data_IF_097735282291
#
_entry.id   IF_097735282291
#
_cell.length_a   1.000
_cell.length_b   1.000
_cell.length_c   1.000
_cell.angle_alpha   90.00
_cell.angle_beta   90.00
_cell.angle_gamma   90.00
#
_symmetry.space_group_name_H-M   'P 1'
#
loop_
_entity.id
_entity.type
_entity.pdbx_description
1 polymer ?
#
# COMPACT_ATOMS: atom_id res chain seq x y z
N UNK A 1 21.14 -20.79 -28.24
CA UNK A 1 22.56 -19.91 -27.38
C UNK A 1 22.22 -18.83 -26.39
N UNK A 2 22.28 -18.52 -25.50
CA UNK A 2 21.92 -17.38 -24.53
C UNK A 2 22.73 -16.78 -24.18
N UNK A 3 23.05 -15.47 -24.29
CA UNK A 3 23.86 -13.94 -24.01
C UNK A 3 23.29 -13.35 -22.53
N UNK A 4 24.63 -13.28 -21.77
CA UNK A 4 24.19 -12.79 -21.05
C UNK A 4 25.27 -11.87 -20.35
N UNK A 5 25.29 -10.59 -19.48
CA UNK A 5 26.30 -9.46 -19.56
C UNK A 5 26.77 -9.65 -18.06
N UNK A 6 27.90 -9.23 -17.36
CA UNK A 6 28.10 -9.10 -16.14
C UNK A 6 28.94 -7.44 -16.13
N UNK A 7 28.67 -7.12 -15.28
CA UNK A 7 29.82 -5.63 -15.22
C UNK A 7 30.66 -6.05 -14.48
N UNK A 8 32.15 -5.70 -14.70
CA UNK A 8 33.56 -5.93 -14.06
C UNK A 8 34.32 -5.01 -13.88
N UNK A 9 34.42 -4.47 -12.44
CA UNK A 9 35.29 -3.66 -11.84
C UNK A 9 36.96 -4.14 -11.74
N UNK A 10 37.66 -2.96 -11.79
CA UNK A 10 39.13 -3.36 -11.23
C UNK A 10 39.70 -3.08 -13.05
N UNK A 11 39.20 -2.92 -13.78
CA UNK A 11 39.63 -2.99 -15.30
C UNK A 11 39.78 -1.85 -15.85
N UNK A 12 41.05 -1.33 -15.69
CA UNK A 12 41.88 0.18 -16.31
C UNK A 12 42.40 0.06 -17.24
N UNK A 13 42.55 -1.09 -18.26
CA UNK A 13 43.29 -1.01 -19.27
C UNK A 13 43.17 -1.97 -20.64
N UNK A 14 43.17 -2.27 -21.67
CA UNK A 14 43.06 -2.97 -22.68
C UNK A 14 43.70 -4.70 -22.27
N UNK A 15 44.86 -4.50 -21.82
CA UNK A 15 45.29 -5.79 -21.01
C UNK A 15 44.46 -6.43 -19.81
N UNK A 16 43.81 -5.78 -19.58
CA UNK A 16 42.67 -6.31 -18.13
C UNK A 16 41.12 -6.75 -18.35
N UNK A 17 41.41 -5.99 -19.58
CA UNK A 17 40.06 -6.58 -20.30
C UNK A 17 40.09 -7.98 -20.99
N UNK A 18 41.29 -7.76 -21.98
CA UNK A 18 42.08 -9.17 -22.09
C UNK A 18 42.11 -10.50 -21.33
N UNK A 19 42.45 -9.98 -20.41
CA UNK A 19 42.83 -11.20 -19.19
C UNK A 19 41.51 -11.32 -18.56
N UNK A 20 40.74 -10.93 -18.55
CA UNK A 20 38.77 -11.54 -18.14
C UNK A 20 38.60 -12.04 -19.29
N UNK A 21 38.79 -11.13 -20.65
CA UNK A 21 37.94 -12.36 -21.83
C UNK A 21 38.71 -13.25 -22.21
N UNK A 22 39.97 -13.38 -22.02
CA UNK A 22 40.72 -14.92 -21.69
C UNK A 22 40.19 -16.01 -21.10
N UNK A 23 40.42 -15.99 -19.54
CA UNK A 23 40.10 -16.27 -18.74
C UNK A 23 38.38 -17.21 -18.75
N UNK A 24 37.22 -16.12 -19.05
CA UNK A 24 35.92 -16.36 -19.00
C UNK A 24 36.01 -17.67 -20.18
N UNK A 25 36.92 -17.51 -21.23
CA UNK A 25 36.95 -18.48 -22.55
C UNK A 25 36.89 -19.72 -22.21
N UNK A 26 38.08 -19.74 -21.10
CA UNK A 26 38.51 -21.19 -20.44
C UNK A 26 37.25 -22.41 -19.87
N UNK A 27 36.18 -21.53 -19.64
CA UNK A 27 34.71 -21.94 -18.32
C UNK A 27 34.16 -23.23 -19.65
N UNK A 28 33.87 -24.23 -19.17
CA UNK A 28 32.94 -25.42 -19.82
C UNK A 28 31.33 -24.58 -20.23
N UNK A 29 30.65 -24.48 -21.18
CA UNK A 29 29.77 -24.30 -21.43
C UNK A 29 29.72 -23.04 -22.05
N UNK A 30 30.72 -22.23 -21.58
CA UNK A 30 31.14 -20.81 -22.58
C UNK A 30 31.49 -20.55 -24.26
N UNK A 31 30.76 -20.26 -24.90
CA UNK A 31 31.46 -20.53 -26.47
C UNK A 31 32.39 -19.45 -27.14
N UNK A 32 31.83 -18.00 -26.06
CA UNK A 32 32.27 -16.76 -26.74
C UNK A 32 32.45 -16.40 -25.29
N UNK A 33 33.15 -15.22 -24.53
CA UNK A 33 33.44 -14.39 -24.01
C UNK A 33 33.72 -13.27 -24.58
N UNK A 34 33.53 -12.03 -24.61
CA UNK A 34 33.90 -10.78 -25.09
C UNK A 34 33.76 -9.39 -24.31
N UNK A 35 34.21 -9.00 -23.83
CA UNK A 35 34.93 -7.20 -22.73
C UNK A 35 34.81 -6.27 -23.46
N UNK A 36 33.45 -5.16 -23.24
CA UNK A 36 34.11 -4.07 -23.60
C UNK A 36 34.51 -3.08 -22.28
N UNK A 37 35.97 -2.59 -22.63
CA UNK A 37 36.24 -1.80 -22.06
C UNK A 37 35.84 -0.94 -21.67
N UNK A 38 35.45 0.02 -22.66
CA UNK A 38 34.52 1.46 -22.46
C UNK A 38 33.27 1.48 -21.97
N UNK A 39 33.09 0.09 -21.61
CA UNK A 39 31.64 0.08 -20.64
C UNK A 39 31.73 -1.31 -19.61
N UNK A 40 33.07 -1.50 -19.01
CA UNK A 40 33.83 -2.14 -18.15
C UNK A 40 32.12 -3.03 -17.53
N UNK A 41 31.99 -4.08 -19.32
CA UNK A 41 30.59 -5.10 -19.64
C UNK A 41 31.59 -6.75 -19.99
N UNK A 42 31.32 -7.88 -19.65
CA UNK A 42 31.86 -8.48 -19.94
C UNK A 42 30.65 -9.30 -20.27
N UNK A 43 30.60 -9.70 -21.98
CA UNK A 43 29.35 -10.56 -22.22
C UNK A 43 29.53 -11.85 -22.98
N UNK A 44 29.09 -13.10 -22.52
CA UNK A 44 29.05 -14.13 -22.54
C UNK A 44 28.15 -15.02 -23.30
N UNK A 45 28.55 -15.37 -24.22
CA UNK A 45 27.56 -16.53 -25.24
C UNK A 45 27.78 -18.19 -24.91
N UNK A 46 26.50 -18.76 -24.16
CA UNK A 46 26.69 -20.40 -23.96
C UNK A 46 25.42 -20.97 -24.34
N UNK A 47 25.74 -22.59 -24.47
CA UNK A 47 24.83 -23.39 -25.22
C UNK A 47 23.81 -24.29 -24.23
N UNK A 48 24.52 -24.57 -23.06
CA UNK A 48 24.24 -25.40 -21.98
C UNK A 48 24.16 -24.53 -20.48
N UNK A 49 23.28 -24.72 -19.97
CA UNK A 49 23.55 -23.91 -18.72
C UNK A 49 24.73 -23.12 -17.92
N UNK A 50 24.85 -21.69 -17.75
CA UNK A 50 26.15 -21.37 -17.28
C UNK A 50 26.28 -21.67 -15.70
N UNK A 51 27.35 -21.37 -15.34
CA UNK A 51 27.42 -22.15 -14.23
C UNK A 51 28.21 -20.42 -13.68
N UNK A 52 27.30 -19.45 -13.34
CA UNK A 52 28.17 -18.11 -12.93
C UNK A 52 29.05 -17.96 -11.80
N UNK A 53 28.64 -19.46 -10.65
CA UNK A 53 29.21 -18.98 -9.14
C UNK A 53 30.88 -19.86 -9.86
N UNK A 54 31.29 -19.96 -11.14
CA UNK A 54 32.53 -20.91 -11.63
C UNK A 54 33.15 -19.48 -12.19
N UNK A 55 31.81 -18.70 -13.13
CA UNK A 55 32.39 -17.22 -13.95
C UNK A 55 32.92 -16.46 -12.49
N UNK A 56 32.38 -16.05 -11.68
CA UNK A 56 33.00 -15.09 -10.86
C UNK A 56 34.02 -15.39 -10.28
N UNK A 57 34.02 -16.72 -9.73
CA UNK A 57 35.04 -17.49 -8.74
C UNK A 57 36.70 -17.39 -10.07
N UNK A 58 36.26 -17.39 -10.93
CA UNK A 58 37.95 -17.34 -12.31
C UNK A 58 37.75 -16.19 -12.22
N UNK A 59 36.73 -14.80 -12.14
CA UNK A 59 37.38 -13.61 -12.17
C UNK A 59 38.00 -13.27 -11.38
N UNK A 60 37.45 -13.65 -10.00
CA UNK A 60 37.98 -12.84 -8.68
C UNK A 60 39.63 -13.07 -8.67
N UNK A 61 39.83 -14.73 -8.83
CA UNK A 61 40.71 -14.95 -8.90
C UNK A 61 42.15 -14.74 -9.72
N UNK A 62 41.50 -13.80 -10.88
CA UNK A 62 42.66 -12.40 -11.66
C UNK A 62 42.35 -11.32 -11.27
N UNK A 63 42.09 -10.94 -9.66
CA UNK A 63 42.29 -9.84 -9.51
C UNK A 63 41.02 -8.73 -10.19
N UNK A 64 39.64 -9.32 -10.25
CA UNK A 64 38.73 -8.55 -10.69
C UNK A 64 37.59 -8.70 -10.45
N UNK A 65 36.83 -8.00 -9.99
CA UNK A 65 35.61 -8.40 -9.40
C UNK A 65 34.20 -7.98 -10.44
N UNK A 66 33.97 -9.40 -10.39
CA UNK A 66 32.49 -9.49 -11.10
C UNK A 66 31.17 -9.44 -10.18
N UNK A 67 30.50 -8.43 -10.70
CA UNK A 67 29.47 -7.50 -10.06
C UNK A 67 28.21 -8.49 -10.90
N UNK A 68 27.57 -9.65 -10.06
CA UNK A 68 26.37 -10.12 -10.76
C UNK A 68 25.25 -9.49 -10.34
N UNK A 69 24.63 -8.67 -11.25
CA UNK A 69 23.25 -7.97 -11.26
C UNK A 69 22.17 -9.24 -11.31
N UNK A 70 22.19 -9.51 -10.58
CA UNK A 70 20.80 -10.71 -10.07
C UNK A 70 19.78 -9.75 -9.95
N UNK A 71 19.46 -8.51 -10.27
CA UNK A 71 18.48 -7.96 -9.74
C UNK A 71 17.39 -8.24 -10.70
N UNK A 72 16.25 -9.02 -10.07
CA UNK A 72 14.93 -9.38 -10.29
C UNK A 72 13.69 -8.34 -10.55
N UNK A 73 13.91 -8.00 -10.85
CA UNK A 73 12.48 -6.56 -11.17
C UNK A 73 11.29 -7.42 -10.90
N UNK A 74 10.55 -7.17 -9.51
CA UNK A 74 9.28 -7.92 -9.50
C UNK A 74 8.03 -7.08 -9.30
N UNK A 75 7.07 -6.79 -9.24
CA UNK A 75 5.64 -5.93 -9.44
C UNK A 75 4.79 -6.67 -8.51
N UNK A 76 4.51 -6.39 -7.28
CA UNK A 76 3.20 -6.22 -6.17
C UNK A 76 2.26 -5.48 -6.59
N UNK A 77 0.86 -5.75 -6.36
CA UNK A 77 -0.19 -5.12 -6.27
C UNK A 77 -0.35 -4.91 -4.39
N UNK A 78 -0.04 -3.64 -3.28
CA UNK A 78 -0.20 -3.77 -2.39
C UNK A 78 -2.29 -3.06 -2.24
N UNK A 79 -2.67 -3.45 -1.42
CA UNK A 79 -3.59 -3.25 -0.80
C UNK A 79 -3.48 -2.59 0.57
N UNK A 80 -4.71 -1.66 0.99
CA UNK A 80 -4.66 -0.68 1.88
C UNK A 80 -3.95 0.60 2.32
N UNK A 81 -3.12 0.47 0.98
CA UNK A 81 -1.96 2.22 1.16
C UNK A 81 -3.02 3.50 0.85
N UNK A 82 -3.72 3.54 1.76
CA UNK A 82 -4.75 4.78 1.75
C UNK A 82 -4.15 6.41 2.13
N UNK A 83 -2.91 6.76 1.90
CA UNK A 83 -2.41 7.70 2.12
C UNK A 83 -0.95 7.80 1.60
N UNK A 84 -0.24 8.91 1.76
CA UNK A 84 0.87 9.06 1.02
C UNK A 84 2.25 8.29 2.02
N UNK A 85 1.88 8.46 3.29
CA UNK A 85 2.79 7.97 4.60
C UNK A 85 2.76 6.47 4.76
N UNK A 86 1.55 6.07 4.22
CA UNK A 86 1.53 4.27 4.38
C UNK A 86 2.43 4.47 3.23
N UNK A 87 2.28 4.58 2.25
CA UNK A 87 3.31 4.52 0.43
C UNK A 87 4.67 4.24 1.03
N UNK A 88 4.68 5.60 2.03
CA UNK A 88 6.16 5.83 2.66
C UNK A 88 6.70 4.25 3.66
N UNK A 89 5.57 4.15 3.90
CA UNK A 89 6.65 3.11 5.08
C UNK A 89 6.51 1.60 4.65
N UNK A 90 5.53 1.49 3.21
CA UNK A 90 5.61 0.08 2.37
C UNK A 90 6.83 0.04 1.60
N UNK A 91 7.29 1.47 1.45
CA UNK A 91 8.60 1.63 0.13
C UNK A 91 9.58 1.20 1.40
N UNK A 92 9.99 1.93 2.29
CA UNK A 92 11.11 2.01 3.53
C UNK A 92 11.08 0.68 4.19
N UNK A 93 9.91 0.02 4.25
CA UNK A 93 10.14 -1.59 4.96
C UNK A 93 10.68 -2.72 3.89
N UNK A 94 10.47 -2.10 2.74
CA UNK A 94 10.81 -3.43 1.52
C UNK A 94 12.32 -3.10 1.64
N UNK A 95 12.54 -1.44 1.11
CA UNK A 95 13.73 -1.17 1.31
C UNK A 95 15.03 -1.66 2.20
N UNK A 96 14.75 -1.85 3.59
CA UNK A 96 14.76 -2.32 4.26
C UNK A 96 15.38 -3.76 4.69
N UNK A 97 15.06 -4.67 3.36
CA UNK A 97 15.41 -5.48 3.64
C UNK A 97 16.55 -6.28 2.84
N UNK A 98 17.06 -7.27 3.52
CA UNK A 98 18.69 -7.53 3.04
C UNK A 98 18.51 -8.15 1.81
N UNK A 99 19.03 -7.96 0.74
CA UNK A 99 18.90 -8.12 -0.95
C UNK A 99 17.86 -7.65 -1.19
N UNK A 100 17.49 -6.42 -1.15
CA UNK A 100 16.50 -5.08 -1.50
C UNK A 100 17.63 -4.19 -2.47
N UNK A 101 17.59 -3.88 -3.78
CA UNK A 101 18.82 -2.83 -4.29
C UNK A 101 17.36 -1.57 -4.28
N UNK A 102 16.63 -1.67 -5.15
CA UNK A 102 15.29 -0.49 -5.09
C UNK A 102 14.04 -1.16 -4.36
N UNK A 103 13.36 -0.28 -4.09
CA UNK A 103 12.09 -0.39 -3.74
C UNK A 103 11.53 0.81 -4.10
N UNK A 104 10.15 0.68 -5.38
CA UNK A 104 9.13 2.37 -5.33
C UNK A 104 7.70 1.95 -5.79
N UNK A 105 7.40 2.53 -4.94
CA UNK A 105 5.78 2.82 -4.49
C UNK A 105 5.65 3.31 -5.54
N UNK A 106 4.15 3.49 -6.69
CA UNK A 106 3.13 3.79 -6.84
C UNK A 106 1.78 3.74 -6.29
N UNK A 107 1.52 4.83 -6.06
CA UNK A 107 0.49 4.80 -4.30
C UNK A 107 -1.05 5.37 -5.55
N UNK A 108 -0.92 5.71 -6.66
CA UNK A 108 -1.84 5.86 -7.71
C UNK A 108 -2.45 4.54 -8.34
N UNK A 109 -1.71 3.72 -8.73
CA UNK A 109 -1.57 2.46 -9.16
C UNK A 109 -1.77 1.12 -8.47
N UNK A 110 -1.71 1.50 -6.85
CA UNK A 110 -1.41 0.60 -5.74
C UNK A 110 -0.29 -0.76 -5.79
N UNK A 111 0.49 0.10 -7.22
CA UNK A 111 1.89 -1.12 -7.09
C UNK A 111 2.86 -0.75 -6.62
N UNK A 112 3.79 -1.94 -5.46
CA UNK A 112 5.22 -1.71 -5.53
C UNK A 112 6.17 -2.16 -6.44
N UNK A 113 6.83 -1.89 -7.70
CA UNK A 113 7.99 -2.69 -7.87
C UNK A 113 9.64 -2.45 -7.07
N UNK A 114 10.05 -3.73 -6.51
CA UNK A 114 11.00 -4.52 -6.36
C UNK A 114 12.53 -4.83 -6.99
N UNK A 115 13.70 -4.18 -6.95
CA UNK A 115 14.36 -4.94 -7.52
C UNK A 115 15.79 -5.73 -6.38
N UNK A 116 15.74 -6.58 -6.94
CA UNK A 116 16.35 -7.75 -5.59
C UNK A 116 16.89 -8.86 -5.93
N UNK A 117 17.46 -9.23 -4.83
CA UNK A 117 18.52 -10.51 -5.79
C UNK A 117 17.84 -11.66 -5.20
N UNK A 118 17.06 -12.62 -6.14
CA UNK A 118 16.62 -13.80 -6.17
C UNK A 118 17.62 -15.22 -5.13
N UNK A 119 18.86 -15.06 -5.22
CA UNK A 119 19.76 -15.63 -4.36
C UNK A 119 19.82 -15.31 -2.92
N UNK A 120 19.56 -14.42 -2.39
CA UNK A 120 19.38 -13.53 -1.09
C UNK A 120 17.90 -13.81 -0.71
N UNK A 121 16.58 -13.09 -1.47
CA UNK A 121 15.31 -13.90 -0.96
C UNK A 121 14.11 -13.91 -1.68
N UNK A 122 13.29 -14.53 -1.64
CA UNK A 122 12.08 -14.81 -2.46
C UNK A 122 11.11 -13.77 -2.16
N UNK A 123 10.05 -13.55 -3.23
CA UNK A 123 9.13 -12.95 -3.08
C UNK A 123 7.95 -13.01 -2.22
N UNK A 124 7.92 -13.96 -1.52
CA UNK A 124 7.20 -14.51 -0.47
C UNK A 124 7.78 -13.63 0.66
N UNK A 125 9.10 -13.62 0.97
CA UNK A 125 10.27 -12.73 2.18
C UNK A 125 9.25 -11.44 2.07
N UNK A 126 8.67 -10.84 0.88
CA UNK A 126 8.78 -9.47 0.45
C UNK A 126 7.36 -8.93 0.76
N UNK A 127 6.24 -10.12 0.55
CA UNK A 127 5.06 -10.35 1.08
C UNK A 127 4.97 -10.43 2.35
N UNK A 128 5.45 -11.29 3.05
CA UNK A 128 5.90 -11.11 4.35
C UNK A 128 6.15 -10.65 5.22
N UNK A 129 6.66 -9.49 4.56
CA UNK A 129 7.76 -8.05 5.15
C UNK A 129 6.24 -7.06 5.10
N UNK A 130 5.92 -6.94 4.09
CA UNK A 130 4.56 -5.87 3.44
C UNK A 130 3.67 -6.66 5.08
N UNK A 131 3.04 -8.05 5.06
CA UNK A 131 2.13 -7.96 5.69
C UNK A 131 2.69 -8.09 7.22
N UNK A 132 3.99 -7.94 7.74
CA UNK A 132 4.30 -7.29 9.39
C UNK A 132 3.88 -6.17 9.24
N UNK A 133 4.27 -4.78 8.29
CA UNK A 133 4.05 -3.81 8.32
C UNK A 133 2.37 -3.06 8.51
N UNK A 134 1.43 -3.99 8.44
CA UNK A 134 0.00 -3.47 7.87
C UNK A 134 -0.51 -4.16 7.24
N UNK A 135 -0.03 -4.24 5.82
CA UNK A 135 -0.42 -4.02 4.54
C UNK A 135 -0.63 -6.01 3.77
N UNK A 136 -1.44 -5.97 2.76
CA UNK A 136 -1.44 -6.78 2.03
C UNK A 136 -0.95 -6.51 0.54
N UNK A 137 -0.44 -7.54 0.34
CA UNK A 137 0.65 -7.73 -0.92
C UNK A 137 0.87 -8.54 -1.60
N UNK A 138 0.58 -9.17 -3.24
CA UNK A 138 0.58 -10.49 -3.73
C UNK A 138 1.28 -9.80 -5.38
N UNK A 139 1.71 -10.93 -6.05
CA UNK A 139 2.60 -10.92 -6.66
C UNK A 139 2.04 -10.54 -7.86
N UNK A 140 2.52 -9.94 -8.66
CA UNK A 140 1.58 -9.72 -10.48
C UNK A 140 2.63 -10.90 -11.02
N UNK A 141 1.99 -11.76 -11.32
CA UNK A 141 2.18 -12.69 -12.42
C UNK A 141 2.14 -12.16 -14.02
N UNK A 142 3.09 -11.83 -14.34
CA UNK A 142 3.23 -11.15 -16.22
C UNK A 142 2.25 -12.12 -16.75
N UNK A 143 1.46 -12.98 -16.63
CA UNK A 143 1.12 -13.80 -17.44
C UNK A 143 -0.54 -13.83 -17.24
N UNK A 144 -0.90 -13.35 -16.75
CA UNK A 144 -2.22 -12.84 -16.40
C UNK A 144 -2.76 -11.79 -17.47
N UNK A 145 -3.59 -12.03 -18.61
CA UNK A 145 -3.71 -12.10 -19.80
C UNK A 145 -5.17 -10.77 -19.38
N UNK A 146 -5.59 -10.17 -20.59
CA UNK A 146 -6.90 -9.35 -20.57
C UNK A 146 -7.92 -9.78 -19.25
N UNK A 147 -8.14 -10.71 -18.82
CA UNK A 147 -8.54 -11.07 -18.19
C UNK A 147 -8.44 -10.74 -16.59
N UNK A 148 -7.17 -10.74 -16.18
CA UNK A 148 -6.33 -9.55 -14.96
C UNK A 148 -6.76 -8.38 -14.99
N UNK A 149 -6.58 -7.61 -15.96
CA UNK A 149 -6.71 -6.37 -15.89
C UNK A 149 -8.35 -5.93 -15.99
N UNK A 150 -9.58 -6.67 -16.65
CA UNK A 150 -10.82 -6.66 -16.34
C UNK A 150 -11.43 -6.83 -14.71
N UNK A 151 -10.85 -7.71 -14.41
CA UNK A 151 -10.55 -8.31 -12.69
C UNK A 151 -10.33 -7.02 -11.92
N UNK A 152 -9.42 -6.49 -12.21
CA UNK A 152 -8.98 -5.33 -11.38
C UNK A 152 -9.90 -4.04 -11.59
N UNK A 153 -10.25 -3.72 -12.80
CA UNK A 153 -11.34 -2.82 -13.20
C UNK A 153 -12.60 -2.55 -12.31
N UNK A 154 -13.11 -4.05 -12.60
CA UNK A 154 -14.57 -4.46 -12.17
C UNK A 154 -14.28 -4.39 -10.84
N UNK A 155 -13.23 -4.94 -9.80
CA UNK A 155 -13.11 -4.97 -8.53
C UNK A 155 -12.97 -3.22 -8.07
N UNK A 156 -12.03 -2.46 -8.60
CA UNK A 156 -12.05 -0.71 -8.65
C UNK A 156 -13.21 0.07 -8.58
N UNK A 157 -13.98 -0.50 -9.63
CA UNK A 157 -15.21 0.19 -9.93
C UNK A 157 -16.35 -0.57 -8.56
N UNK A 158 -16.03 -1.57 -8.10
CA UNK A 158 -16.62 -1.95 -6.85
C UNK A 158 -16.58 -1.19 -5.69
N UNK A 159 -15.19 -0.79 -5.57
CA UNK A 159 -14.84 0.04 -4.26
C UNK A 159 -15.32 1.17 -4.19
N UNK A 160 -15.26 1.85 -5.00
CA UNK A 160 -16.00 3.38 -4.73
C UNK A 160 -17.20 3.21 -4.51
N UNK A 161 -18.41 2.35 -5.22
CA UNK A 161 -19.61 1.87 -5.12
C UNK A 161 -19.69 2.02 -3.17
N UNK A 162 -18.82 0.73 -3.24
CA UNK A 162 -18.92 0.68 -1.88
C UNK A 162 -18.48 1.64 -0.63
N UNK A 163 -17.60 2.34 -1.05
CA UNK A 163 -17.31 3.51 -0.05
C UNK A 163 -18.64 4.35 -0.21
N UNK A 164 -18.94 4.38 -0.98
CA UNK A 164 -20.30 5.60 -1.72
C UNK A 164 -21.98 5.65 -0.39
N UNK A 165 -22.00 4.03 -0.68
CA UNK A 165 -22.81 3.13 0.40
C UNK A 165 -22.60 3.57 1.68
N UNK A 166 -21.50 3.26 1.89
CA UNK A 166 -20.88 3.55 3.76
C UNK A 166 -21.32 5.07 4.02
N UNK A 167 -20.67 6.35 3.10
CA UNK A 167 -21.19 7.35 3.66
C UNK A 167 -22.40 8.07 3.49
N UNK A 168 -23.45 7.54 2.22
CA UNK A 168 -24.45 7.33 2.36
C UNK A 168 -25.35 7.07 3.93
N UNK A 169 -25.34 6.03 4.07
CA UNK A 169 -25.22 5.56 5.31
C UNK A 169 -24.90 6.34 6.50
N UNK A 170 -23.75 6.59 6.42
CA UNK A 170 -23.24 7.15 8.05
C UNK A 170 -23.66 8.54 7.34
N UNK A 171 -24.23 9.07 6.46
CA UNK A 171 -24.52 10.45 6.55
C UNK A 171 -26.17 10.45 7.13
N UNK A 172 -26.75 9.28 6.51
CA UNK A 172 -28.61 9.31 6.90
C UNK A 172 -28.33 9.36 8.18
N UNK A 173 -28.03 9.07 9.24
CA UNK A 173 -27.85 8.83 11.32
C UNK A 173 -27.03 10.03 11.60
N UNK A 174 -25.83 10.47 10.86
CA UNK A 174 -25.28 11.45 11.16
C UNK A 174 -26.17 12.97 10.93
N UNK A 175 -26.69 13.33 10.08
CA UNK A 175 -27.26 14.50 9.71
C UNK A 175 -28.35 14.81 10.80
N UNK A 176 -29.36 13.87 11.11
CA UNK A 176 -30.15 13.75 12.07
C UNK A 176 -29.69 13.66 13.51
N UNK A 177 -28.91 13.06 13.33
CA UNK A 177 -28.13 13.12 15.26
C UNK A 177 -27.31 14.55 15.39
N UNK A 178 -27.01 15.20 14.30
CA UNK A 178 -26.36 16.56 14.49
C UNK A 178 -27.42 17.56 14.58
N UNK A 179 -28.61 17.44 14.01
CA UNK A 179 -29.87 18.04 14.29
C UNK A 179 -30.42 17.92 15.35
N UNK A 180 -30.51 16.93 16.47
CA UNK A 180 -30.94 16.82 17.70
C UNK A 180 -29.76 17.10 18.69
N UNK A 181 -28.43 16.99 18.66
CA UNK A 181 -27.58 17.30 19.54
C UNK A 181 -27.47 18.61 19.73
N UNK A 182 -27.21 19.46 18.04
CA UNK A 182 -26.70 20.78 17.98
C UNK A 182 -28.13 21.47 18.04
N UNK A 183 -29.53 21.22 17.55
CA UNK A 183 -30.56 21.85 16.62
C UNK A 183 -30.86 23.15 18.22
N UNK A 184 -30.41 22.50 19.40
CA UNK A 184 -30.97 23.43 20.60
C UNK A 184 -30.34 24.89 20.68
N UNK A 185 -29.21 24.57 20.26
CA UNK A 185 -28.21 25.65 20.02
C UNK A 185 -28.69 26.73 19.11
N UNK A 186 -29.36 26.60 17.72
CA UNK A 186 -29.97 27.10 16.94
C UNK A 186 -31.40 27.35 16.93
N UNK A 187 -31.92 27.91 18.22
CA UNK A 187 -33.01 27.76 18.65
C UNK A 187 -34.51 27.32 18.20
N UNK A 188 -33.78 25.67 17.77
CA UNK A 188 -35.02 24.85 17.06
C UNK A 188 -35.74 24.10 18.13
N UNK A 189 -36.82 23.84 17.93
CA UNK A 189 -38.04 23.20 19.41
C UNK A 189 -37.61 22.02 19.33
N UNK A 190 -36.40 21.13 20.17
CA UNK A 190 -36.62 19.70 20.76
C UNK A 190 -37.78 19.36 21.34
N UNK A 191 -38.17 17.98 20.92
CA UNK A 191 -39.55 17.15 22.05
C UNK A 191 -39.03 17.15 22.64
N UNK A 192 -39.71 17.58 23.93
CA UNK A 192 -39.78 17.47 25.29
C UNK A 192 -39.24 15.59 25.65
N UNK A 193 -39.39 14.76 24.77
CA UNK A 193 -38.95 13.14 24.90
C UNK A 193 -37.55 13.56 24.65
N UNK A 194 -36.88 14.03 24.29
CA UNK A 194 -35.07 14.15 23.84
C UNK A 194 -34.18 15.40 24.25
N UNK A 195 -35.18 16.25 25.63
CA UNK A 195 -34.58 17.29 25.89
C UNK A 195 -33.60 16.89 27.05
N UNK A 196 -32.49 17.33 27.04
CA UNK A 196 -31.20 17.05 28.16
C UNK A 196 -31.94 17.37 29.20
N UNK A 197 -32.63 18.30 29.53
CA UNK A 197 -32.89 18.98 30.99
C UNK A 197 -34.35 18.04 31.33
N UNK A 198 -34.89 17.96 30.11
CA UNK A 198 -36.28 17.07 30.80
C UNK A 198 -36.08 15.74 31.17
N UNK A 199 -35.22 14.95 30.02
CA UNK A 199 -35.11 13.42 29.50
C UNK A 199 -33.95 13.02 29.67
N UNK A 200 -32.95 13.19 30.39
CA UNK A 200 -31.51 13.27 29.69
C UNK A 200 -31.05 12.17 29.49
N UNK A 201 -31.86 10.71 29.94
CA UNK A 201 -31.00 9.83 29.28
C UNK A 201 -31.44 9.00 27.88
N UNK A 202 -32.94 9.45 27.53
CA UNK A 202 -33.49 9.56 26.41
C UNK A 202 -32.40 9.87 25.28
N UNK A 203 -32.10 11.44 25.89
CA UNK A 203 -31.37 12.23 25.06
C UNK A 203 -29.86 11.41 24.39
N UNK A 204 -29.35 11.17 26.01
CA UNK A 204 -28.05 9.86 25.73
C UNK A 204 -28.43 8.33 24.92
N UNK A 205 -29.52 7.51 24.77
CA UNK A 205 -29.40 6.91 24.47
C UNK A 205 -30.63 6.76 23.10
N UNK A 206 -31.04 8.46 22.29
CA UNK A 206 -30.99 8.16 21.03
C UNK A 206 -29.68 8.62 20.65
N UNK A 207 -28.92 8.93 20.95
CA UNK A 207 -27.45 9.25 20.44
C UNK A 207 -26.84 7.99 20.26
N UNK A 208 -26.41 7.32 21.16
CA UNK A 208 -26.13 6.30 21.20
C UNK A 208 -26.58 5.38 19.90
N UNK A 209 -27.96 5.49 19.94
CA UNK A 209 -28.82 4.68 18.70
C UNK A 209 -28.41 5.15 17.59
N UNK A 210 -28.28 6.10 17.18
CA UNK A 210 -27.61 6.46 15.90
C UNK A 210 -26.55 6.70 15.63
N UNK A 211 -25.60 6.97 16.55
CA UNK A 211 -23.98 6.65 16.34
C UNK A 211 -23.80 5.65 16.15
N UNK A 212 -24.26 4.10 17.02
CA UNK A 212 -23.81 3.02 16.64
C UNK A 212 -23.83 2.68 15.23
N UNK A 213 -24.91 2.68 14.06
CA UNK A 213 -24.78 2.31 12.77
C UNK A 213 -23.58 2.64 11.95
N UNK A 214 -23.30 4.21 12.54
CA UNK A 214 -21.90 4.88 11.98
C UNK A 214 -21.23 4.44 12.17
N UNK A 215 -20.81 3.86 13.23
CA UNK A 215 -19.06 3.09 14.05
C UNK A 215 -19.25 1.92 13.31
N UNK A 216 -20.33 1.10 13.28
CA UNK A 216 -20.59 -0.38 12.73
C UNK A 216 -20.42 -0.16 11.08
N UNK A 217 -20.54 0.81 9.86
CA UNK A 217 -20.08 0.82 8.77
C UNK A 217 -18.58 1.17 8.32
N UNK A 218 -18.06 1.80 9.86
CA UNK A 218 -16.49 2.54 10.03
C UNK A 218 -16.27 1.60 10.28
N UNK A 219 -16.00 0.24 10.22
CA UNK A 219 -15.68 -0.65 11.43
C UNK A 219 -14.07 -1.22 10.62
N UNK A 220 -14.10 -0.96 9.59
CA UNK A 220 -12.83 -1.52 8.77
C UNK A 220 -11.35 -0.19 9.35
N UNK A 221 -11.89 0.17 9.24
CA UNK A 221 -10.97 2.00 9.95
C UNK A 221 -10.47 1.86 11.47
N UNK A 222 -11.21 0.78 12.03
CA UNK A 222 -11.12 0.72 13.52
C UNK A 222 -9.75 -0.72 13.53
N UNK A 223 -10.15 -1.31 12.46
CA UNK A 223 -9.68 -2.74 12.51
C UNK A 223 -7.84 -2.36 11.95
N UNK A 224 -7.91 -1.79 10.80
CA UNK A 224 -6.56 -1.04 10.50
C UNK A 224 -5.80 -0.14 11.28
N UNK A 225 -6.21 0.82 11.70
CA UNK A 225 -6.16 1.75 12.94
C UNK A 225 -5.32 0.90 13.84
N UNK A 226 -5.91 0.11 14.47
CA UNK A 226 -5.11 -0.70 15.68
C UNK A 226 -4.34 -2.14 14.81
N UNK A 227 -4.69 -2.22 14.13
CA UNK A 227 -3.55 -3.17 13.66
C UNK A 227 -2.21 -1.98 12.88
N UNK A 228 -2.38 -1.10 12.49
CA UNK A 228 -0.84 -0.41 12.02
C UNK A 228 -0.37 0.24 13.26
N UNK A 229 -1.01 0.13 14.22
CA UNK A 229 -0.73 1.34 15.38
C UNK A 229 0.47 0.49 16.21
N UNK A 230 -0.40 -0.99 16.80
CA UNK A 230 0.51 -1.63 17.26
C UNK A 230 1.62 -2.23 16.80
N UNK A 231 1.69 -2.46 14.95
CA UNK A 231 3.22 -2.84 14.69
C UNK A 231 3.96 -1.41 14.37
N UNK A 232 3.49 -0.16 15.19
CA UNK A 232 4.83 0.65 15.29
C UNK A 232 4.50 1.63 13.71
N UNK A 233 3.76 1.65 12.98
CA UNK A 233 3.34 1.86 11.76
C UNK A 233 2.14 3.09 12.43
N UNK A 234 1.51 3.75 13.08
CA UNK A 234 0.57 4.61 13.10
C UNK A 234 0.09 5.54 11.97
N UNK A 235 -0.89 5.11 11.67
CA UNK A 235 -0.87 6.16 9.63
C UNK A 235 -2.53 6.81 10.10
N UNK A 236 -3.01 7.29 9.44
CA UNK A 236 -4.09 7.89 9.23
C UNK A 236 -5.56 7.36 10.45
N UNK A 237 -5.74 6.42 9.45
CA UNK A 237 -6.74 5.27 10.18
C UNK A 237 -6.36 5.19 11.66
N UNK A 238 -4.95 4.93 12.22
CA UNK A 238 -4.91 4.67 13.75
C UNK A 238 -5.02 5.90 14.40
N UNK A 239 -5.23 7.44 14.07
CA UNK A 239 -5.06 8.58 15.06
C UNK A 239 -6.76 8.62 15.18
N UNK A 240 -7.49 8.41 13.91
CA UNK A 240 -9.08 8.51 14.17
C UNK A 240 -9.60 7.03 14.83
N UNK A 241 -8.96 6.43 14.50
CA UNK A 241 -9.42 4.89 15.41
C UNK A 241 -9.44 5.15 16.76
N UNK A 242 -8.20 5.59 17.21
CA UNK A 242 -7.80 6.04 18.83
C UNK A 242 -8.54 7.07 19.51
N UNK A 243 -8.74 8.14 18.38
CA UNK A 243 -9.60 9.42 18.70
C UNK A 243 -11.48 9.24 18.92
N UNK A 244 -11.71 8.60 17.94
CA UNK A 244 -13.28 8.25 18.06
C UNK A 244 -13.41 7.42 18.92
N UNK A 245 -12.72 6.55 18.73
CA UNK A 245 -13.16 5.45 20.19
C UNK A 245 -13.23 5.79 21.45
N UNK A 246 -12.24 6.40 21.97
CA UNK A 246 -11.56 6.98 22.87
C UNK A 246 -13.32 7.99 23.54
N UNK A 247 -13.73 9.04 22.64
CA UNK A 247 -14.77 9.73 22.74
C UNK A 247 -16.14 8.84 22.87
N UNK A 248 -16.10 7.12 22.14
CA UNK A 248 -17.12 6.69 21.82
C UNK A 248 -17.76 6.13 22.99
N UNK A 249 -16.91 5.03 23.75
CA UNK A 249 -16.50 4.38 25.02
C UNK A 249 -16.95 5.88 26.06
N UNK A 250 -15.87 7.09 26.44
CA UNK A 250 -16.21 7.77 27.16
C UNK A 250 -17.60 7.89 27.46
N UNK A 251 -18.57 8.11 26.19
CA UNK A 251 -20.11 8.94 25.88
C UNK A 251 -20.82 7.25 26.80
N UNK A 252 -20.10 5.98 26.02
CA UNK A 252 -20.66 5.18 26.82
C UNK A 252 -20.83 4.80 28.30
N UNK A 253 -19.87 5.35 28.65
CA UNK A 253 -20.08 5.45 29.99
C UNK A 253 -20.53 6.42 30.93
N UNK A 254 -20.72 8.07 30.48
CA UNK A 254 -21.27 9.10 30.82
C UNK A 254 -22.73 8.76 30.34
N UNK A 255 -23.10 7.91 29.46
CA UNK A 255 -24.58 7.43 29.53
C UNK A 255 -24.94 6.63 30.17
N UNK A 256 -23.98 5.40 31.20
CA UNK A 256 -24.54 4.46 32.22
C UNK A 256 -24.61 5.21 33.53
N UNK A 257 -23.61 6.48 33.51
CA UNK A 257 -23.79 7.55 34.80
C UNK A 257 -24.93 8.02 34.73
N UNK A 258 -25.17 8.57 33.49
CA UNK A 258 -26.77 9.17 33.51
C UNK A 258 -27.94 8.06 34.26
N UNK A 259 -28.13 6.83 33.74
CA UNK A 259 -29.02 5.84 34.46
C UNK A 259 -28.84 5.51 35.51
N UNK A 260 -27.49 6.22 36.01
CA UNK A 260 -27.44 6.52 37.50
C UNK A 260 -27.77 7.25 38.66
N UNK A 261 -28.40 8.46 37.77
CA UNK A 261 -28.63 9.64 38.28
C UNK A 261 -27.96 11.23 38.49
N UNK A 262 -26.63 10.62 37.32
CA UNK A 262 -26.05 11.73 37.33
C UNK A 262 -26.42 12.37 36.09
N UNK A 263 -27.21 13.55 36.25
CA UNK A 263 -27.76 14.10 35.23
C UNK A 263 -26.67 15.43 34.73
N UNK A 264 -25.77 15.91 35.04
CA UNK A 264 -24.84 16.73 34.47
C UNK A 264 -23.81 16.02 33.49
N UNK A 265 -23.77 14.46 33.60
CA UNK A 265 -22.86 14.24 32.36
C UNK A 265 -23.79 14.46 30.43
N UNK A 266 -24.74 14.45 30.92
CA UNK A 266 -25.87 14.93 29.69
C UNK A 266 -25.13 15.86 29.13
N UNK A 267 -24.30 17.04 29.21
CA UNK A 267 -24.21 18.07 28.33
C UNK A 267 -22.49 17.54 27.98
N UNK A 268 -22.00 16.19 28.44
CA UNK A 268 -20.61 16.02 28.12
C UNK A 268 -20.82 14.44 27.20
N UNK A 269 -21.98 14.43 26.18
CA UNK A 269 -21.51 13.47 25.51
C UNK A 269 -21.40 13.73 24.22
N UNK A 270 -19.98 12.60 24.05
CA UNK A 270 -18.97 13.42 22.22
C UNK A 270 -19.77 12.15 21.08
N UNK A 271 -20.87 11.55 21.08
CA UNK A 271 -21.26 10.50 20.10
C UNK A 271 -21.71 11.43 18.68
N UNK A 272 -21.84 12.66 19.01
CA UNK A 272 -21.89 13.66 18.10
C UNK A 272 -20.41 13.98 17.00
N UNK A 273 -19.32 14.23 17.81
CA UNK A 273 -18.43 14.01 17.89
C UNK A 273 -17.42 12.89 16.85
N UNK A 274 -18.00 11.44 17.61
CA UNK A 274 -17.51 10.42 16.50
C UNK A 274 -18.69 10.57 15.42
N UNK A 275 -19.45 10.13 15.66
CA UNK A 275 -20.52 10.15 13.97
C UNK A 275 -20.06 11.28 12.91
N UNK A 276 -19.62 12.65 13.68
CA UNK A 276 -19.43 13.58 12.55
C UNK A 276 -17.76 12.98 12.03
N UNK A 277 -16.82 12.66 13.00
CA UNK A 277 -15.17 12.41 12.19
C UNK A 277 -15.01 11.25 11.78
N UNK A 278 -16.16 9.73 11.64
CA UNK A 278 -16.50 9.13 10.84
C UNK A 278 -16.89 9.33 9.64
N UNK A 279 -18.09 10.35 9.77
CA UNK A 279 -18.69 10.08 8.39
C UNK A 279 -18.18 11.52 7.26
N UNK A 280 -17.50 12.41 7.65
CA UNK A 280 -16.56 13.02 7.04
C UNK A 280 -15.07 12.51 6.70
N UNK A 281 -14.37 11.29 7.24
CA UNK A 281 -13.51 10.47 6.87
C UNK A 281 -13.50 9.46 5.84
N UNK A 282 -15.21 9.46 5.98
CA UNK A 282 -15.77 8.02 5.06
C UNK A 282 -15.79 9.03 3.46
N UNK A 283 -16.30 10.35 3.87
CA UNK A 283 -16.46 11.52 2.58
C UNK A 283 -15.09 11.39 1.97
N UNK A 284 -13.91 11.99 2.74
CA UNK A 284 -12.78 11.81 2.44
C UNK A 284 -12.00 10.78 1.71
N UNK A 285 -11.96 9.69 1.86
CA UNK A 285 -11.55 8.25 1.69
C UNK A 285 -12.35 8.35 0.64
N UNK A 286 -13.59 8.49 0.06
CA UNK A 286 -14.36 8.09 -1.33
C UNK A 286 -14.23 9.18 -1.95
N UNK A 287 -13.99 10.97 -1.63
CA UNK A 287 -12.95 11.42 -3.11
C UNK A 287 -11.32 11.18 -3.03
N UNK A 288 -10.99 11.06 -2.19
CA UNK A 288 -9.61 10.11 -2.68
C UNK A 288 -9.42 8.92 -3.67
N UNK A 289 -10.16 8.14 -3.59
CA UNK A 289 -10.59 6.61 -4.29
C UNK A 289 -10.79 6.96 -5.42
N UNK A 290 -11.74 7.90 -5.56
CA UNK A 290 -12.41 8.60 -6.80
C UNK A 290 -11.26 9.53 -7.38
N UNK A 291 -10.15 10.27 -6.96
CA UNK A 291 -9.79 11.26 -7.68
C UNK A 291 -8.72 10.16 -8.27
N UNK A 292 -7.99 9.33 -7.06
CA UNK A 292 -6.88 7.94 -7.83
C UNK A 292 -7.24 7.09 -8.90
N UNK A 293 -8.47 6.68 -8.95
CA UNK A 293 -9.44 5.99 -9.99
C UNK A 293 -8.95 7.38 -11.44
N UNK A 294 -9.27 8.09 -11.24
CA UNK A 294 -9.46 8.81 -12.45
C UNK A 294 -8.28 9.14 -12.80
N UNK A 295 -7.15 9.28 -12.12
CA UNK A 295 -5.87 9.55 -12.45
C UNK A 295 -5.03 7.86 -13.21
N UNK A 296 -5.60 6.99 -12.64
CA UNK A 296 -5.09 5.51 -13.03
C UNK A 296 -5.05 5.59 -13.97
N UNK A 297 -6.85 5.35 -14.55
CA UNK A 297 -7.45 5.25 -16.22
C UNK A 297 -6.94 6.09 -17.28
N UNK A 298 -6.66 7.40 -16.59
CA UNK A 298 -5.43 8.36 -17.32
C UNK A 298 -4.25 7.66 -17.86
N UNK A 299 -3.18 7.04 -16.57
CA UNK A 299 -2.22 6.30 -16.67
C UNK A 299 -2.51 5.42 -18.00
N UNK A 300 -3.58 4.88 -17.56
CA UNK A 300 -3.79 3.12 -18.46
C UNK A 300 -3.99 3.52 -20.22
N UNK A 301 -4.50 4.50 -20.14
CA UNK A 301 -5.25 4.95 -21.40
C UNK A 301 -3.94 5.62 -21.87
N UNK A 302 -3.01 6.30 -21.59
CA UNK A 302 -1.27 6.40 -22.60
C UNK A 302 -0.90 4.89 -22.60
N UNK A 303 -0.69 4.36 -21.61
CA UNK A 303 0.16 3.44 -21.71
C UNK A 303 -0.40 1.94 -22.95
N UNK A 304 -1.89 2.53 -23.39
CA UNK A 304 -2.33 1.59 -23.98
C UNK A 304 -2.13 2.02 -25.63
N UNK A 305 -1.90 3.40 -25.64
CA UNK A 305 -1.62 4.46 -26.83
C UNK A 305 -0.15 3.75 -27.09
N UNK A 306 0.70 3.34 -26.38
CA UNK A 306 1.80 2.83 -26.69
C UNK A 306 1.72 1.36 -27.43
N UNK A 307 2.81 1.96 -29.12
CA UNK A 307 2.44 0.50 -30.07
C UNK A 307 3.57 -0.55 -29.62
N UNK A 308 2.28 -1.66 -29.24
CA UNK A 308 3.05 -3.02 -28.78
C UNK A 308 3.69 -4.09 -29.91
N UNK A 309 4.15 -3.49 -30.97
CA UNK A 309 4.73 -4.11 -32.25
C UNK A 309 5.60 -2.75 -32.63
N UNK A 310 6.83 -2.59 -33.01
CA UNK A 310 7.44 -2.34 -34.36
C UNK A 310 8.11 -3.08 -35.38
N UNK A 311 8.08 -2.31 -36.67
CA UNK A 311 8.84 -2.96 -37.50
C UNK A 311 9.47 -2.24 -38.24
N UNK A 312 11.24 -3.12 -37.73
CA UNK A 312 12.35 -2.74 -38.33
C UNK A 312 12.61 -2.97 -40.02
N UNK A 313 12.45 -1.95 -40.39
CA UNK A 313 13.27 -1.85 -41.66
C UNK A 313 14.94 -2.01 -41.70
N UNK A 314 15.43 -2.94 -42.39
CA UNK A 314 16.56 -3.34 -42.54
C UNK A 314 17.11 -3.13 -44.16
#
# INVERSE_FOLDING_TARGET
MATQTFEIEGMNCASCASTVENEANKIEGINKASVNLATEKLTVDYTSQLDVEELARVIDKSGYQMVTHDASTQTFSVEGMTCASCAQTVQDTVAKLEGVERAQVNLATEKLSVDYNPSVMGPQDIESAIEKAGYSAELERQNDGIASVERQHDKREGRYQVMFKRFVISALFFVPLFVFSMGHMFGMPVPEIVDSAANPLNYALLQLLMTTPIVMVSWEYFEQGFKTLFRGHPNMNSLIALGTMAAYVYSIGATIGIGMGNVELAHDLYYETTGMILTLHTLGLYLEERSKGQMSQAIEKLVDLAPKQARIVV
#
